data_IF_420074931803
#
_entry.id   IF_420074931803
#
_cell.length_a   1.000
_cell.length_b   1.000
_cell.length_c   1.000
_cell.angle_alpha   90.00
_cell.angle_beta   90.00
_cell.angle_gamma   90.00
#
_symmetry.space_group_name_H-M   'P 1'
#
loop_
_entity.id
_entity.type
_entity.pdbx_description
1 polymer ?
#
# COMPACT_ATOMS: atom_id res chain seq x y z
N UNK A 1 2.33 -29.43 0.70
CA UNK A 1 2.19 -28.91 2.58
C UNK A 1 1.33 -27.33 2.08
N UNK A 2 1.03 -27.20 3.55
CA UNK A 2 -0.49 -26.17 3.93
C UNK A 2 0.12 -25.09 4.86
N UNK A 3 -0.32 -24.11 5.16
CA UNK A 3 -0.03 -23.21 6.26
C UNK A 3 -0.73 -23.44 7.24
N UNK A 4 -0.35 -23.03 8.76
CA UNK A 4 -1.00 -23.55 9.84
C UNK A 4 -2.47 -23.30 9.75
N UNK A 5 -2.92 -22.20 9.36
CA UNK A 5 -4.30 -21.79 9.13
C UNK A 5 -4.77 -22.36 8.89
N UNK A 6 -4.43 -23.01 7.44
CA UNK A 6 -4.74 -23.96 6.58
C UNK A 6 -5.48 -25.34 7.17
N UNK A 7 -4.35 -25.65 7.79
CA UNK A 7 -4.29 -26.84 8.78
C UNK A 7 -4.83 -26.99 9.62
N UNK A 8 -5.38 -25.75 10.35
CA UNK A 8 -6.24 -25.68 11.47
C UNK A 8 -7.93 -25.50 11.18
N UNK A 9 -8.25 -24.93 9.55
CA UNK A 9 -9.74 -24.83 9.22
C UNK A 9 -9.96 -26.58 8.49
N UNK A 10 -9.20 -26.95 7.81
CA UNK A 10 -9.32 -28.38 7.96
C UNK A 10 -9.48 -29.48 8.43
N UNK A 11 -8.38 -29.32 9.82
CA UNK A 11 -8.21 -30.45 10.25
C UNK A 11 -8.09 -30.23 11.99
N UNK A 12 -8.28 -28.84 12.03
CA UNK A 12 -8.87 -28.43 13.34
C UNK A 12 -10.17 -28.84 14.26
N UNK A 13 -10.39 -29.81 14.69
CA UNK A 13 -11.45 -30.13 15.54
C UNK A 13 -11.08 -31.21 16.62
N UNK A 14 -10.57 -30.98 17.57
CA UNK A 14 -10.28 -31.92 18.86
C UNK A 14 -11.22 -31.24 19.92
N UNK A 15 -12.21 -31.78 20.18
CA UNK A 15 -12.98 -31.63 21.66
C UNK A 15 -12.21 -31.71 22.61
N UNK A 16 -11.30 -32.12 22.88
CA UNK A 16 -9.95 -32.91 23.29
C UNK A 16 -8.80 -32.67 23.99
N UNK A 17 -8.82 -31.55 23.85
CA UNK A 17 -7.72 -30.72 24.08
C UNK A 17 -6.07 -31.46 23.65
N UNK A 18 -5.97 -32.44 22.54
CA UNK A 18 -4.87 -33.06 21.68
C UNK A 18 -4.39 -32.17 20.76
N UNK A 19 -3.00 -32.02 20.62
CA UNK A 19 -2.75 -31.43 19.06
C UNK A 19 -3.29 -31.82 18.01
N UNK A 20 -3.69 -30.92 17.34
CA UNK A 20 -3.77 -31.21 15.86
C UNK A 20 -3.28 -32.06 14.82
N UNK A 21 -2.89 -32.87 14.19
CA UNK A 21 -1.91 -32.92 13.51
C UNK A 21 -2.59 -33.35 12.24
N UNK A 22 -2.49 -32.53 11.16
CA UNK A 22 -3.00 -33.08 9.63
C UNK A 22 -1.69 -33.50 8.52
N UNK A 23 -0.69 -33.49 9.47
CA UNK A 23 0.80 -34.53 8.68
C UNK A 23 -0.13 -35.52 8.04
N UNK A 24 0.28 -36.72 7.03
CA UNK A 24 -0.68 -37.81 6.45
C UNK A 24 -1.79 -37.76 6.19
N UNK A 25 -2.69 -36.57 6.55
CA UNK A 25 -3.94 -36.53 5.82
C UNK A 25 -4.10 -36.48 4.92
N UNK A 26 -5.42 -36.18 3.74
CA UNK A 26 -5.58 -35.97 2.64
C UNK A 26 -6.58 -34.97 2.30
N UNK A 27 -6.28 -33.88 1.67
CA UNK A 27 -7.14 -33.25 0.88
C UNK A 27 -7.47 -33.39 -0.68
N UNK A 28 -8.87 -32.88 -0.80
CA UNK A 28 -9.20 -32.98 -2.16
C UNK A 28 -8.79 -30.97 -3.25
N UNK A 29 -7.77 -31.69 -4.41
CA UNK A 29 -7.71 -30.07 -4.95
C UNK A 29 -8.60 -30.40 -6.02
N UNK A 30 -9.43 -28.76 -5.83
CA UNK A 30 -10.12 -29.32 -7.32
C UNK A 30 -11.11 -30.32 -7.29
N UNK A 31 -11.73 -31.09 -6.43
CA UNK A 31 -12.70 -31.74 -6.15
C UNK A 31 -12.52 -33.09 -6.74
N UNK A 32 -11.27 -33.13 -6.76
CA UNK A 32 -10.66 -34.66 -8.03
C UNK A 32 -9.88 -35.24 -8.01
N UNK A 33 -9.13 -34.60 -7.45
CA UNK A 33 -7.25 -34.96 -6.99
C UNK A 33 -6.64 -34.85 -5.68
N UNK A 34 -6.57 -35.84 -5.17
CA UNK A 34 -6.63 -36.43 -3.52
C UNK A 34 -4.81 -35.92 -3.20
N UNK A 35 -4.71 -35.21 -2.19
CA UNK A 35 -3.27 -35.04 -1.92
C UNK A 35 -3.07 -35.45 -0.35
N UNK A 36 -1.63 -35.78 -0.18
CA UNK A 36 -1.30 -35.81 0.73
C UNK A 36 -0.25 -34.66 1.79
N UNK A 37 -0.84 -34.12 2.68
CA UNK A 37 -0.28 -33.25 3.39
C UNK A 37 1.45 -33.83 3.84
N UNK A 38 2.02 -33.45 2.86
CA UNK A 38 3.38 -33.87 3.91
C UNK A 38 4.48 -32.91 5.25
N UNK A 39 3.96 -31.96 4.93
CA UNK A 39 4.35 -30.46 5.72
C UNK A 39 3.27 -29.24 6.25
N UNK A 40 3.82 -28.86 7.15
CA UNK A 40 2.74 -27.90 7.38
C UNK A 40 3.62 -26.70 8.08
N UNK A 41 3.80 -25.51 7.23
CA UNK A 41 4.41 -24.03 7.14
C UNK A 41 3.52 -23.14 8.03
N UNK A 42 4.76 -22.40 8.40
CA UNK A 42 4.06 -21.08 8.92
C UNK A 42 3.07 -19.95 8.25
N UNK A 43 2.16 -19.21 8.39
CA UNK A 43 1.26 -18.62 8.30
C UNK A 43 2.45 -17.14 7.38
N UNK A 44 2.25 -16.32 6.50
CA UNK A 44 2.54 -15.74 5.41
C UNK A 44 2.72 -14.46 6.50
N UNK A 45 3.52 -13.90 6.57
CA UNK A 45 3.19 -12.30 7.45
C UNK A 45 2.12 -11.32 6.61
N UNK A 46 1.50 -10.78 7.29
CA UNK A 46 0.40 -10.10 6.83
C UNK A 46 0.70 -8.86 5.28
N UNK A 47 2.16 -8.14 5.32
CA UNK A 47 2.99 -7.55 4.13
C UNK A 47 3.98 -8.59 3.29
N UNK A 48 3.05 -9.69 2.87
CA UNK A 48 4.14 -10.14 1.77
C UNK A 48 3.60 -10.02 0.48
N UNK A 49 3.97 -9.78 -0.51
CA UNK A 49 3.45 -10.02 -1.97
C UNK A 49 3.29 -11.56 -2.68
N UNK A 50 3.78 -12.75 -1.22
CA UNK A 50 3.75 -14.15 -1.61
C UNK A 50 2.81 -14.58 -0.76
N UNK A 51 1.65 -14.07 -0.32
CA UNK A 51 0.53 -15.18 0.16
C UNK A 51 0.32 -16.41 -0.26
N UNK A 52 1.16 -17.45 0.17
CA UNK A 52 1.02 -18.72 -0.35
C UNK A 52 0.54 -20.15 0.73
N UNK A 53 -0.87 -20.20 0.49
CA UNK A 53 -1.57 -20.86 1.08
C UNK A 53 -1.90 -22.09 0.97
N UNK A 54 -1.49 -22.76 -0.17
CA UNK A 54 -0.51 -24.54 -0.63
C UNK A 54 -0.12 -24.45 -1.37
N UNK A 55 0.57 -25.33 -0.93
CA UNK A 55 2.27 -25.46 -1.88
C UNK A 55 2.10 -27.22 -2.37
N UNK A 56 1.90 -27.23 -3.66
CA UNK A 56 1.82 -28.30 -4.14
C UNK A 56 3.02 -28.57 -5.06
N UNK A 57 3.84 -29.96 -4.92
CA UNK A 57 5.11 -30.30 -5.72
C UNK A 57 4.33 -30.48 -7.34
N UNK A 58 5.42 -29.42 -8.03
CA UNK A 58 5.33 -29.43 -9.39
C UNK A 58 5.05 -30.89 -10.19
N UNK A 59 5.33 -31.87 -9.87
CA UNK A 59 5.51 -32.93 -10.50
C UNK A 59 4.19 -33.75 -10.17
N UNK A 60 3.24 -33.30 -9.21
CA UNK A 60 1.58 -33.93 -8.58
C UNK A 60 1.05 -32.92 -9.78
N UNK A 61 1.39 -31.42 -9.47
CA UNK A 61 0.17 -30.18 -10.62
C UNK A 61 0.54 -31.23 -11.91
N UNK A 62 1.90 -31.26 -12.64
CA UNK A 62 1.94 -31.68 -13.79
C UNK A 62 1.15 -33.04 -14.02
N UNK A 63 0.59 -34.12 -13.19
CA UNK A 63 -0.26 -34.70 -13.33
C UNK A 63 -1.92 -34.87 -13.17
N UNK A 64 -1.87 -33.71 -12.77
CA UNK A 64 -3.18 -32.90 -12.66
C UNK A 64 -3.44 -32.52 -13.96
N UNK A 65 -2.58 -31.65 -14.49
CA UNK A 65 -3.06 -30.78 -15.60
C UNK A 65 -2.12 -31.49 -17.32
N UNK A 66 -3.68 -31.65 -17.88
CA UNK A 66 -3.47 -32.20 -19.27
C UNK A 66 -2.84 -31.10 -20.29
N UNK A 67 -1.98 -30.46 -19.78
CA UNK A 67 -1.30 -29.32 -20.34
C UNK A 67 0.03 -29.55 -20.74
N UNK A 68 0.52 -29.61 -21.94
CA UNK A 68 2.12 -29.55 -22.47
C UNK A 68 3.10 -28.26 -21.86
N UNK A 69 3.71 -28.59 -20.63
CA UNK A 69 4.12 -27.06 -20.04
C UNK A 69 6.02 -27.31 -20.79
N UNK A 70 5.90 -27.95 -21.75
CA UNK A 70 6.82 -27.45 -22.56
C UNK A 70 6.95 -26.80 -23.98
N UNK A 71 5.27 -26.45 -23.87
CA UNK A 71 4.95 -25.26 -25.02
C UNK A 71 5.76 -23.85 -24.44
N UNK A 72 6.14 -22.88 -24.86
CA UNK A 72 6.96 -21.70 -24.51
C UNK A 72 5.92 -20.66 -25.42
N UNK A 73 5.29 -21.07 -26.01
CA UNK A 73 4.39 -19.83 -27.48
C UNK A 73 2.87 -19.70 -26.37
N UNK A 74 2.31 -20.35 -25.75
CA UNK A 74 1.23 -20.20 -24.60
C UNK A 74 1.93 -19.19 -23.28
N UNK A 75 1.62 -18.22 -23.60
CA UNK A 75 2.18 -17.12 -22.84
C UNK A 75 0.45 -16.79 -21.62
N UNK A 76 0.03 -17.53 -21.56
CA UNK A 76 -1.42 -17.09 -21.10
C UNK A 76 -1.44 -18.23 -19.71
N UNK A 77 -1.01 -17.02 -18.92
CA UNK A 77 -1.50 -18.05 -17.28
C UNK A 77 -1.03 -17.57 -16.26
N UNK A 78 -1.08 -17.14 -15.15
CA UNK A 78 -0.68 -16.88 -13.66
C UNK A 78 0.89 -17.14 -13.09
N UNK A 79 1.05 -18.01 -13.93
CA UNK A 79 2.73 -18.52 -13.80
C UNK A 79 3.70 -17.88 -13.46
N UNK A 80 4.10 -17.52 -12.35
CA UNK A 80 5.15 -16.74 -11.87
C UNK A 80 6.65 -17.82 -11.64
N UNK A 81 7.57 -17.20 -11.97
CA UNK A 81 8.84 -18.10 -12.48
C UNK A 81 9.75 -17.09 -11.85
N UNK A 82 10.31 -18.08 -10.48
CA UNK A 82 11.29 -17.67 -9.78
C UNK A 82 12.86 -18.02 -10.42
N UNK A 83 13.99 -16.95 -10.21
CA UNK A 83 15.10 -17.47 -10.74
C UNK A 83 15.82 -16.85 -9.54
N UNK A 84 17.08 -18.08 -8.93
CA UNK A 84 17.80 -17.82 -8.34
C UNK A 84 19.40 -17.61 -8.76
N UNK A 85 19.88 -16.25 -9.04
CA UNK A 85 21.12 -15.75 -10.19
C UNK A 85 22.66 -16.30 -9.16
N UNK A 86 23.26 -17.00 -9.76
CA UNK A 86 24.69 -17.07 -9.12
C UNK A 86 25.50 -15.54 -8.58
N UNK A 87 25.97 -15.93 -7.38
CA UNK A 87 26.47 -14.94 -7.11
C UNK A 87 27.66 -14.35 -8.06
N UNK A 88 27.45 -13.13 -8.14
CA UNK A 88 28.48 -12.07 -9.22
C UNK A 88 28.09 -11.87 -10.71
N UNK A 89 26.57 -12.70 -10.86
CA UNK A 89 26.07 -12.88 -12.51
C UNK A 89 25.76 -11.69 -12.20
N UNK A 90 26.07 -10.56 -13.41
CA UNK A 90 25.32 -9.44 -13.80
C UNK A 90 23.76 -9.99 -14.74
N UNK A 91 22.33 -9.46 -13.72
CA UNK A 91 21.51 -9.62 -14.59
C UNK A 91 21.32 -8.98 -15.59
N UNK A 92 21.96 -7.94 -16.23
CA UNK A 92 21.62 -7.28 -17.39
C UNK A 92 22.33 -7.93 -18.70
N UNK A 93 23.38 -8.86 -18.39
CA UNK A 93 24.17 -9.37 -18.75
C UNK A 93 23.18 -11.01 -19.52
N UNK A 94 22.69 -11.30 -18.45
CA UNK A 94 21.67 -12.18 -19.28
C UNK A 94 20.25 -11.60 -19.74
N UNK A 95 19.90 -10.84 -19.50
CA UNK A 95 18.58 -10.41 -19.75
C UNK A 95 18.63 -10.01 -21.49
N UNK A 96 20.03 -9.75 -21.89
CA UNK A 96 20.58 -10.02 -23.45
C UNK A 96 20.40 -10.45 -24.10
N UNK A 97 20.14 -12.44 -23.46
CA UNK A 97 20.14 -13.55 -23.84
C UNK A 97 18.77 -14.05 -24.04
N UNK A 98 17.67 -13.03 -23.61
CA UNK A 98 16.51 -13.57 -23.80
C UNK A 98 15.89 -13.68 -25.13
N UNK A 99 16.26 -12.56 -25.80
CA UNK A 99 15.69 -12.10 -27.17
C UNK A 99 15.92 -13.74 -28.18
N UNK A 100 17.04 -14.41 -27.78
CA UNK A 100 17.83 -15.06 -28.65
C UNK A 100 16.87 -17.02 -27.83
N UNK A 101 16.93 -16.92 -26.29
CA UNK A 101 16.18 -17.88 -25.86
C UNK A 101 14.85 -17.63 -26.74
N UNK A 102 14.38 -16.86 -26.57
CA UNK A 102 12.75 -16.65 -26.72
C UNK A 102 12.18 -16.55 -28.26
N UNK A 103 13.57 -16.60 -29.38
CA UNK A 103 13.41 -16.97 -30.83
C UNK A 103 13.71 -18.68 -30.94
N UNK A 104 14.49 -18.71 -30.26
CA UNK A 104 14.64 -20.14 -29.87
C UNK A 104 13.03 -21.36 -29.49
N UNK A 105 12.58 -20.76 -28.29
CA UNK A 105 11.66 -21.87 -27.83
C UNK A 105 10.33 -21.27 -28.13
N UNK A 106 10.15 -19.92 -28.60
CA UNK A 106 8.48 -19.18 -28.69
C UNK A 106 8.70 -19.16 -30.06
N UNK A 107 9.33 -19.47 -31.41
CA UNK A 107 8.63 -19.06 -33.08
C UNK A 107 8.89 -17.78 -33.02
N UNK A 108 9.09 -17.47 -34.20
CA UNK A 108 9.16 -15.96 -34.32
C UNK A 108 8.05 -14.85 -34.28
N UNK A 109 7.11 -15.01 -34.49
CA UNK A 109 5.83 -14.31 -34.12
C UNK A 109 5.73 -14.06 -32.84
N UNK A 110 5.71 -14.88 -32.15
CA UNK A 110 5.80 -14.54 -30.46
C UNK A 110 6.93 -14.35 -30.00
N UNK A 111 8.06 -14.42 -30.04
CA UNK A 111 9.64 -13.60 -29.97
C UNK A 111 9.74 -12.18 -30.24
N UNK A 112 8.51 -11.85 -31.33
CA UNK A 112 8.74 -10.69 -31.80
C UNK A 112 7.95 -9.70 -31.17
N UNK A 113 6.96 -10.33 -30.42
CA UNK A 113 5.81 -9.52 -29.69
C UNK A 113 6.16 -9.15 -28.10
N UNK A 114 6.57 -10.46 -27.39
CA UNK A 114 6.54 -10.72 -25.85
C UNK A 114 7.95 -11.02 -25.85
N UNK A 115 8.94 -10.31 -25.21
CA UNK A 115 10.50 -10.67 -24.73
C UNK A 115 10.14 -10.80 -22.92
N UNK A 116 11.05 -11.64 -22.58
CA UNK A 116 10.92 -11.86 -21.21
C UNK A 116 12.20 -10.98 -20.46
N UNK A 117 11.87 -10.60 -19.24
CA UNK A 117 12.53 -9.15 -18.78
C UNK A 117 13.03 -9.94 -17.13
N UNK A 118 13.88 -9.58 -16.84
CA UNK A 118 14.47 -10.16 -15.27
C UNK A 118 13.87 -8.87 -14.20
N UNK A 119 12.84 -8.99 -13.46
CA UNK A 119 12.66 -8.72 -12.23
C UNK A 119 13.12 -8.71 -11.29
N UNK A 120 13.93 -8.02 -10.22
CA UNK A 120 14.38 -8.25 -8.97
C UNK A 120 12.98 -8.25 -8.03
N UNK A 121 13.34 -9.07 -7.00
CA UNK A 121 11.82 -9.98 -6.43
C UNK A 121 11.59 -8.67 -5.27
N UNK A 122 12.45 -7.45 -4.99
CA UNK A 122 12.76 -6.35 -4.46
C UNK A 122 11.58 -5.19 -4.91
N UNK A 123 11.71 -5.28 -6.63
CA UNK A 123 10.63 -4.54 -7.12
C UNK A 123 9.65 -5.23 -7.27
N UNK A 124 8.84 -5.97 -7.10
CA UNK A 124 7.69 -7.32 -6.93
C UNK A 124 6.72 -6.13 -6.51
N UNK A 125 6.98 -5.70 -5.34
CA UNK A 125 6.18 -4.54 -4.86
C UNK A 125 5.46 -3.56 -5.10
N UNK A 126 6.77 -2.92 -6.18
CA UNK A 126 6.15 -1.82 -6.97
C UNK A 126 6.04 -1.58 -8.41
N UNK A 127 6.36 -2.87 -8.77
CA UNK A 127 6.38 -3.08 -10.55
C UNK A 127 4.64 -3.32 -10.59
N UNK A 128 3.97 -2.38 -11.58
CA UNK A 128 2.54 -2.35 -12.16
C UNK A 128 2.70 -3.11 -13.52
N UNK A 129 3.76 -3.07 -14.08
CA UNK A 129 3.95 -3.85 -15.25
C UNK A 129 3.40 -4.95 -15.10
N UNK A 130 3.73 -5.82 -14.13
CA UNK A 130 3.89 -7.58 -14.04
C UNK A 130 2.74 -8.08 -12.86
N UNK A 131 2.76 -6.97 -12.03
CA UNK A 131 1.88 -7.43 -11.02
C UNK A 131 2.24 -8.14 -9.60
N UNK A 132 1.42 -9.15 -8.96
CA UNK A 132 1.77 -9.61 -7.98
C UNK A 132 1.07 -10.71 -7.29
N UNK A 133 1.34 -11.83 -7.10
CA UNK A 133 0.75 -13.09 -6.55
C UNK A 133 -0.60 -12.49 -5.47
N UNK A 134 -0.20 -11.47 -4.48
CA UNK A 134 -1.36 -10.65 -3.85
C UNK A 134 -2.24 -9.88 -5.00
N UNK A 135 -2.38 -10.04 -5.78
CA UNK A 135 -3.01 -9.27 -6.60
C UNK A 135 -2.96 -7.66 -6.44
N UNK A 136 -2.18 -6.77 -5.68
CA UNK A 136 -2.03 -5.81 -4.86
C UNK A 136 -0.95 -5.13 -5.57
N UNK A 137 -0.30 -4.26 -6.47
CA UNK A 137 1.01 -3.34 -6.73
C UNK A 137 0.74 -2.07 -6.50
N UNK A 138 1.65 -1.42 -5.48
CA UNK A 138 1.57 0.00 -5.17
C UNK A 138 2.48 0.59 -5.86
N UNK A 139 2.62 1.69 -7.07
CA UNK A 139 3.58 2.00 -7.41
C UNK A 139 4.55 3.32 -6.29
N UNK A 140 5.51 3.30 -6.97
CA UNK A 140 6.82 4.29 -6.22
C UNK A 140 6.93 6.15 -5.87
N UNK A 141 5.40 6.29 -6.87
CA UNK A 141 4.93 7.27 -6.99
C UNK A 141 3.92 7.49 -5.78
N UNK A 142 2.96 6.86 -5.97
CA UNK A 142 2.45 6.93 -4.66
C UNK A 142 2.39 6.54 -3.04
N UNK A 143 3.56 5.64 -3.04
CA UNK A 143 4.62 5.55 -1.67
C UNK A 143 5.10 6.65 -1.73
N UNK A 144 5.67 7.52 -2.28
CA UNK A 144 6.03 8.87 -2.19
C UNK A 144 5.36 10.08 -1.52
N UNK A 145 4.28 10.10 -2.49
CA UNK A 145 3.49 11.18 -2.62
C UNK A 145 2.73 10.78 -0.73
N UNK A 146 2.33 9.69 -0.11
CA UNK A 146 2.10 9.18 0.95
C UNK A 146 3.33 9.76 1.98
N UNK A 147 4.27 9.48 1.85
CA UNK A 147 5.36 10.33 2.89
C UNK A 147 5.46 11.58 2.75
N UNK A 148 5.47 12.03 1.48
CA UNK A 148 5.28 13.37 2.10
C UNK A 148 4.39 13.94 2.32
N UNK A 149 3.06 13.49 1.92
CA UNK A 149 2.15 14.27 2.95
C UNK A 149 2.02 14.05 4.48
N UNK A 150 2.87 12.78 5.09
CA UNK A 150 2.83 12.40 6.66
C UNK A 150 4.01 13.18 6.80
N UNK A 151 4.74 14.17 6.03
CA UNK A 151 5.98 14.82 6.66
C UNK A 151 5.64 15.92 6.69
N UNK A 152 4.95 16.77 5.57
CA UNK A 152 4.11 17.70 5.78
C UNK A 152 3.27 18.06 6.88
N UNK A 153 2.25 16.88 7.31
CA UNK A 153 1.69 17.07 8.19
C UNK A 153 2.29 17.45 9.69
N UNK A 154 3.38 16.34 9.60
CA UNK A 154 4.31 15.99 10.95
C UNK A 154 5.11 17.67 10.92
N UNK A 155 5.51 18.46 9.71
CA UNK A 155 6.43 19.62 9.82
C UNK A 155 4.84 20.77 9.97
N UNK A 156 3.74 20.39 9.93
CA UNK A 156 2.94 21.71 10.26
C UNK A 156 2.73 21.70 11.92
N UNK A 157 2.50 20.42 12.54
CA UNK A 157 2.40 20.13 14.30
C UNK A 157 3.37 20.68 14.35
N UNK A 158 4.75 20.46 14.23
CA UNK A 158 6.04 20.91 14.56
C UNK A 158 5.91 22.45 15.16
N UNK A 159 5.58 23.31 13.48
CA UNK A 159 5.36 24.49 13.45
C UNK A 159 4.24 25.15 14.56
N UNK A 160 3.15 24.21 14.82
CA UNK A 160 2.06 24.91 15.64
C UNK A 160 2.73 24.57 17.19
N UNK A 161 3.02 23.58 17.27
CA UNK A 161 3.67 23.55 19.01
C UNK A 161 4.82 24.74 19.00
N UNK A 162 5.91 24.67 18.34
CA UNK A 162 6.65 26.27 18.62
C UNK A 162 6.09 27.13 18.62
N UNK A 163 5.10 27.61 17.78
CA UNK A 163 3.91 28.83 17.74
C UNK A 163 3.37 28.81 18.93
N UNK A 164 2.76 27.82 19.35
CA UNK A 164 2.14 27.63 20.57
C UNK A 164 2.90 28.26 22.05
N UNK A 165 4.57 27.13 21.56
CA UNK A 165 5.25 27.15 23.11
C UNK A 165 5.90 28.42 23.09
N UNK A 166 6.07 29.31 21.93
CA UNK A 166 6.44 30.59 21.97
C UNK A 166 5.54 31.71 22.95
N UNK A 167 4.22 31.17 22.60
CA UNK A 167 3.21 32.14 23.03
C UNK A 167 3.30 31.87 24.69
N UNK A 168 3.55 30.87 25.08
CA UNK A 168 3.45 30.65 26.57
C UNK A 168 4.92 30.88 26.98
N UNK A 169 5.97 30.81 26.68
CA UNK A 169 6.87 31.27 26.93
C UNK A 169 7.06 32.88 27.33
N UNK A 170 6.29 33.60 26.66
CA UNK A 170 5.60 35.08 27.46
C UNK A 170 4.93 35.48 28.71
N UNK A 171 4.30 34.24 29.40
CA UNK A 171 3.92 33.85 30.39
C UNK A 171 4.58 33.03 31.28
N UNK A 172 5.81 32.49 31.11
CA UNK A 172 6.70 31.40 31.82
C UNK A 172 7.79 32.58 31.81
N UNK A 173 8.03 33.84 31.35
CA UNK A 173 9.24 34.66 31.24
C UNK A 173 9.53 35.16 32.85
N UNK A 174 8.25 35.31 33.31
CA UNK A 174 8.74 35.97 35.54
C UNK A 174 9.38 34.83 35.94
N UNK A 175 8.84 33.55 35.84
CA UNK A 175 9.16 32.29 36.53
C UNK A 175 10.56 32.07 35.89
N UNK A 176 11.08 32.23 34.85
CA UNK A 176 12.37 31.85 34.11
C UNK A 176 13.53 32.89 34.79
N UNK A 177 13.17 34.29 34.74
CA UNK A 177 13.73 35.49 35.20
C UNK A 177 13.98 35.32 36.67
N UNK A 178 12.85 34.86 37.67
CA UNK A 178 13.60 34.30 39.08
C UNK A 178 14.82 33.35 39.16
N UNK A 179 14.52 31.95 38.20
CA UNK A 179 15.41 31.38 38.29
C UNK A 179 17.03 31.87 37.92
N UNK A 180 17.14 32.77 36.89
CA UNK A 180 18.12 33.08 36.31
C UNK A 180 19.00 33.76 37.29
N UNK A 181 18.03 34.73 38.40
CA UNK A 181 18.61 35.24 39.70
C UNK A 181 18.74 34.70 40.34
N UNK A 182 18.38 33.97 40.60
CA UNK A 182 18.57 32.63 41.80
C UNK A 182 19.84 31.68 41.46
N UNK A 183 20.37 31.64 40.01
CA UNK A 183 21.73 30.84 39.98
C UNK A 183 21.49 30.21 38.66
N UNK A 184 20.23 30.20 37.95
CA UNK A 184 20.09 28.90 36.85
C UNK A 184 20.93 29.76 35.69
N UNK A 185 21.88 28.20 35.04
CA UNK A 185 22.49 28.06 33.99
C UNK A 185 21.69 28.10 32.65
N UNK A 186 22.21 28.83 31.90
CA UNK A 186 21.15 28.86 30.61
C UNK A 186 21.23 27.54 29.89
N UNK A 187 21.91 26.45 30.23
CA UNK A 187 22.11 25.21 29.88
C UNK A 187 20.85 24.26 30.53
N UNK A 188 20.69 24.49 32.01
CA UNK A 188 20.13 23.74 32.66
C UNK A 188 18.53 24.08 32.65
N UNK A 189 18.40 25.37 32.01
CA UNK A 189 16.76 25.77 31.51
C UNK A 189 16.38 25.45 30.00
N UNK A 190 17.45 25.24 29.27
CA UNK A 190 17.25 24.57 28.00
C UNK A 190 17.11 22.81 27.69
N UNK A 191 17.94 22.42 28.96
CA UNK A 191 18.06 20.88 29.02
C UNK A 191 16.39 20.08 30.00
N UNK A 192 15.41 21.45 30.83
CA UNK A 192 14.34 21.36 31.51
C UNK A 192 13.43 21.11 30.33
N UNK A 193 13.43 22.23 29.78
CA UNK A 193 12.36 22.59 27.99
C UNK A 193 12.13 21.71 27.27
N UNK A 194 13.61 20.89 26.97
CA UNK A 194 13.79 19.92 26.09
C UNK A 194 13.08 18.71 26.86
N UNK A 195 13.44 18.32 27.82
CA UNK A 195 12.80 16.95 28.70
C UNK A 195 11.00 16.96 29.13
N UNK A 196 10.75 18.55 29.58
CA UNK A 196 9.52 18.59 29.30
C UNK A 196 8.45 18.48 28.23
N UNK A 197 9.48 18.83 27.27
CA UNK A 197 9.01 18.79 25.42
C UNK A 197 8.98 17.05 24.99
N UNK A 198 10.01 16.60 25.34
CA UNK A 198 10.23 15.11 25.32
C UNK A 198 8.99 14.12 26.09
N UNK A 199 9.01 14.46 27.04
CA UNK A 199 7.79 13.79 27.93
C UNK A 199 6.66 13.95 27.24
N UNK A 200 5.66 15.23 26.98
CA UNK A 200 4.63 15.65 25.94
C UNK A 200 4.87 14.82 25.30
N UNK A 201 5.51 14.96 23.89
CA UNK A 201 5.78 14.00 22.88
C UNK A 201 5.39 12.35 23.48
N UNK A 202 6.05 12.02 24.18
CA UNK A 202 6.43 10.49 24.22
C UNK A 202 4.55 9.90 24.93
N UNK A 203 4.22 10.63 25.85
CA UNK A 203 2.83 10.82 26.21
C UNK A 203 1.59 11.09 25.17
N UNK A 204 1.88 12.25 24.20
CA UNK A 204 0.83 12.45 23.01
C UNK A 204 1.14 10.79 22.12
N UNK A 205 1.97 10.40 22.09
CA UNK A 205 2.23 9.09 21.00
C UNK A 205 1.54 7.66 21.50
N UNK A 206 1.46 7.78 23.12
CA UNK A 206 1.07 6.46 23.53
C UNK A 206 -0.60 6.90 23.42
N UNK A 207 -0.87 8.16 23.60
CA UNK A 207 -2.43 8.07 23.50
C UNK A 207 -2.59 8.31 21.84
N UNK A 208 -1.82 8.55 20.88
CA UNK A 208 -2.22 7.95 19.26
C UNK A 208 -2.06 6.35 19.05
N UNK A 209 -1.17 5.96 19.58
CA UNK A 209 -0.96 4.56 19.26
C UNK A 209 -2.87 4.04 19.81
N UNK A 210 -2.90 4.35 21.07
CA UNK A 210 -3.91 4.16 21.44
C UNK A 210 -4.93 4.22 20.88
N UNK A 211 -5.10 5.52 20.01
CA UNK A 211 -6.74 6.16 19.06
C UNK A 211 -6.03 5.37 17.67
N UNK A 212 -5.15 5.14 17.01
CA UNK A 212 -4.67 4.27 16.32
C UNK A 212 -5.61 2.82 16.44
N UNK A 213 -5.32 2.80 17.39
CA UNK A 213 -6.11 1.01 17.48
C UNK A 213 -7.25 1.28 17.49
N UNK A 214 -8.45 2.72 18.29
CA UNK A 214 -10.06 2.93 17.63
C UNK A 214 -10.17 2.86 15.99
N UNK A 215 -9.34 3.71 15.44
CA UNK A 215 -9.65 3.80 14.29
C UNK A 215 -9.29 2.90 13.50
N UNK A 216 -8.52 1.90 13.72
CA UNK A 216 -7.94 1.14 12.51
C UNK A 216 -9.24 -0.05 11.63
N UNK A 217 -9.64 -0.59 12.80
CA UNK A 217 -11.26 -1.53 12.43
C UNK A 217 -11.55 -0.83 10.92
N UNK A 218 -12.55 0.71 11.74
CA UNK A 218 -14.10 1.08 10.54
C UNK A 218 -12.32 1.50 9.22
N UNK A 219 -11.69 1.75 9.05
CA UNK A 219 -11.00 2.08 8.08
C UNK A 219 -10.60 1.18 7.28
N UNK A 220 -9.88 -0.18 7.97
CA UNK A 220 -9.57 -1.19 7.07
C UNK A 220 -10.96 -1.81 6.38
N UNK A 221 -12.28 -1.90 7.35
CA UNK A 221 -13.53 -1.88 6.00
C UNK A 221 -13.87 -1.51 5.21
N UNK A 222 -13.17 0.30 5.10
CA UNK A 222 -13.52 1.32 4.50
C UNK A 222 -12.26 0.79 3.32
N UNK A 223 -11.40 1.24 3.36
CA UNK A 223 -10.38 0.57 2.37
C UNK A 223 -9.99 -1.06 2.01
N UNK A 224 -10.97 -2.01 2.52
CA UNK A 224 -10.81 -3.61 2.21
C UNK A 224 -9.09 -3.73 2.20
N UNK A 225 -8.21 -3.03 2.95
CA UNK A 225 -7.06 -3.42 3.58
C UNK A 225 -6.74 -4.50 4.73
N UNK A 226 -6.25 -5.03 4.64
CA UNK A 226 -5.83 -5.99 5.99
C UNK A 226 -4.65 -5.57 6.49
N UNK A 227 -5.04 -4.54 7.35
CA UNK A 227 -4.09 -3.65 8.07
C UNK A 227 -4.07 -4.68 9.52
N UNK A 228 -3.30 -5.44 10.28
CA UNK A 228 -3.15 -5.89 11.85
C UNK A 228 -2.15 -5.25 12.52
N UNK A 229 -2.57 -5.16 13.89
CA UNK A 229 -1.54 -4.44 14.94
C UNK A 229 -0.12 -5.45 14.83
N UNK A 230 0.30 -6.41 14.34
CA UNK A 230 1.51 -7.29 14.32
C UNK A 230 2.37 -6.22 13.75
N UNK A 231 2.45 -5.51 13.20
CA UNK A 231 2.78 -4.54 12.37
C UNK A 231 3.48 -3.78 13.45
N UNK A 232 3.24 -3.67 14.79
CA UNK A 232 3.86 -2.77 15.73
C UNK A 232 4.75 -4.13 16.58
N UNK A 233 5.07 -4.97 16.33
CA UNK A 233 5.49 -5.92 16.79
C UNK A 233 7.14 -5.84 16.44
N UNK A 234 7.23 -4.93 15.35
CA UNK A 234 8.96 -4.88 14.31
C UNK A 234 9.44 -4.22 15.07
N UNK A 235 10.38 -4.49 15.60
CA UNK A 235 11.41 -3.53 15.55
C UNK A 235 11.87 -2.40 15.00
N UNK A 236 11.88 -2.30 13.81
CA UNK A 236 12.05 -1.41 13.24
C UNK A 236 10.99 -0.46 13.13
N UNK A 237 9.44 -0.41 13.30
CA UNK A 237 8.80 0.18 13.73
C UNK A 237 9.32 1.12 14.76
N UNK A 238 9.78 0.39 16.01
CA UNK A 238 9.55 0.93 17.25
C UNK A 238 10.96 2.01 17.42
N UNK A 239 11.76 1.83 16.55
CA UNK A 239 12.89 2.07 16.69
C UNK A 239 12.90 3.61 15.63
N UNK A 240 11.76 3.27 14.88
CA UNK A 240 11.50 4.90 14.04
C UNK A 240 10.75 5.69 14.43
N UNK A 241 9.76 4.89 15.22
CA UNK A 241 8.81 6.20 16.12
C UNK A 241 9.91 6.65 17.38
N UNK A 242 10.73 5.79 17.90
CA UNK A 242 11.53 6.57 18.80
C UNK A 242 12.51 7.40 18.28
N UNK A 243 12.63 7.45 16.93
CA UNK A 243 13.77 8.52 16.00
C UNK A 243 12.51 9.69 15.75
N UNK A 244 11.83 9.43 15.68
CA UNK A 244 10.19 10.63 15.44
C UNK A 244 10.27 11.44 16.68
N UNK A 245 10.45 10.56 17.60
CA UNK A 245 9.69 11.31 19.08
C UNK A 245 11.44 12.26 19.25
N UNK A 246 12.15 11.86 19.31
CA UNK A 246 13.46 12.29 19.57
C UNK A 246 13.84 14.17 18.49
N UNK A 247 13.71 13.78 16.42
CA UNK A 247 13.31 14.37 15.86
C UNK A 247 12.50 15.92 16.22
N UNK A 248 11.11 15.26 16.38
CA UNK A 248 10.51 16.50 16.42
C UNK A 248 10.58 17.23 18.27
N UNK A 249 10.53 16.72 19.20
CA UNK A 249 11.40 17.02 20.62
C UNK A 249 12.39 17.46 20.11
N UNK A 250 13.73 17.42 18.90
CA UNK A 250 14.51 18.65 19.14
C UNK A 250 14.24 19.55 18.01
N UNK A 251 13.30 19.73 17.57
CA UNK A 251 13.08 21.12 16.30
C UNK A 251 11.77 21.98 16.78
N UNK A 252 10.64 20.92 17.67
CA UNK A 252 9.79 21.73 18.51
C UNK A 252 9.91 22.17 19.75
N UNK A 253 11.31 21.93 20.52
CA UNK A 253 11.51 22.21 21.82
C UNK A 253 13.20 22.91 21.87
N UNK A 254 13.62 23.10 20.71
CA UNK A 254 14.78 23.57 20.40
C UNK A 254 14.59 25.38 20.26
N UNK A 255 14.43 25.60 19.64
CA UNK A 255 13.58 27.27 19.24
C UNK A 255 12.89 27.72 20.40
N UNK A 256 12.23 27.90 21.23
CA UNK A 256 11.18 28.11 22.26
C UNK A 256 12.53 28.10 23.60
N UNK A 257 13.09 26.87 23.41
CA UNK A 257 13.82 27.22 24.76
C UNK A 257 15.15 28.04 24.50
N UNK A 258 15.68 28.21 22.87
CA UNK A 258 16.62 29.44 22.59
C UNK A 258 16.06 30.76 22.95
N UNK A 259 14.67 30.95 23.00
CA UNK A 259 14.43 32.44 22.90
C UNK A 259 14.26 32.69 24.65
N UNK A 260 13.56 31.85 25.10
CA UNK A 260 13.34 31.33 26.60
C UNK A 260 15.05 31.78 27.55
N UNK A 261 15.32 31.21 27.00
CA UNK A 261 16.90 31.18 27.80
C UNK A 261 18.12 32.43 27.28
N UNK A 262 17.45 33.20 26.30
CA UNK A 262 17.83 34.51 26.05
C UNK A 262 17.58 35.54 26.67
N UNK A 263 16.14 35.39 27.71
CA UNK A 263 15.59 36.37 28.24
C UNK A 263 16.48 37.29 29.24
N UNK A 264 16.51 38.72 29.12
CA UNK A 264 17.47 39.75 30.27
C UNK A 264 16.78 39.72 31.59
N UNK A 265 16.84 39.62 32.40
CA UNK A 265 16.07 39.52 34.01
C UNK A 265 15.43 40.55 34.00
N UNK A 266 16.50 41.87 34.17
CA UNK A 266 15.85 43.05 34.35
C UNK A 266 14.62 43.71 33.33
N UNK A 267 14.37 43.13 32.23
CA UNK A 267 13.16 43.39 31.75
C UNK A 267 12.42 42.87 31.80
N UNK A 268 12.65 41.33 32.24
CA UNK A 268 10.94 41.07 32.27
C UNK A 268 10.25 41.46 33.67
N UNK A 269 11.55 42.21 34.78
CA UNK A 269 10.64 42.59 35.98
C UNK A 269 10.15 44.61 35.90
N UNK A 270 10.84 44.39 35.23
CA UNK A 270 10.39 46.48 34.64
C UNK A 270 8.94 46.68 34.47
N UNK A 271 8.00 45.41 33.52
CA UNK A 271 7.41 45.45 32.66
C UNK A 271 7.62 45.89 31.22
N UNK A 272 8.48 46.50 30.60
CA UNK A 272 9.26 47.26 29.87
C UNK A 272 9.38 45.88 28.86
N UNK A 273 8.95 44.76 29.16
CA UNK A 273 8.67 43.80 27.75
C UNK A 273 8.23 44.84 26.39
N UNK A 274 9.73 45.23 25.86
CA UNK A 274 9.95 45.86 24.57
C UNK A 274 10.12 44.11 23.78
N UNK A 275 9.37 43.39 23.49
CA UNK A 275 9.94 42.50 22.00
C UNK A 275 10.90 43.40 21.02
N UNK A 276 11.96 42.82 21.50
CA UNK A 276 12.67 43.40 20.47
C UNK A 276 12.06 43.12 18.80
N UNK A 277 11.91 44.36 17.99
CA UNK A 277 11.73 44.34 16.77
C UNK A 277 10.34 44.16 15.89
N UNK A 278 9.23 45.12 16.77
CA UNK A 278 8.18 45.66 15.14
C UNK A 278 8.68 46.01 13.92
N UNK A 279 9.70 45.88 13.80
CA UNK A 279 10.21 46.18 12.40
C UNK A 279 11.32 44.93 11.58
N UNK A 280 11.59 43.90 12.60
CA UNK A 280 12.35 42.40 11.72
C UNK A 280 11.69 41.34 11.04
N UNK A 281 11.33 40.48 10.63
CA UNK A 281 10.86 39.58 9.75
C UNK A 281 11.36 38.65 11.47
N UNK A 282 10.57 37.88 11.98
CA UNK A 282 10.90 37.13 13.00
C UNK A 282 10.87 35.80 12.20
N UNK A 283 11.35 35.13 12.19
CA UNK A 283 11.70 33.68 12.14
C UNK A 283 10.06 33.23 12.43
N UNK A 284 9.33 33.39 13.50
CA UNK A 284 7.86 33.16 13.51
C UNK A 284 7.22 33.14 12.31
N UNK A 285 6.83 34.56 12.02
CA UNK A 285 5.83 35.15 10.93
C UNK A 285 6.43 33.84 9.96
N UNK A 286 7.33 33.88 9.55
CA UNK A 286 7.87 32.93 8.45
C UNK A 286 7.71 31.30 8.81
N UNK A 287 7.65 30.81 9.86
CA UNK A 287 7.07 29.50 10.27
C UNK A 287 5.68 29.89 10.01
N UNK A 288 4.97 30.57 10.40
CA UNK A 288 3.68 30.70 10.46
C UNK A 288 2.97 30.58 9.35
N UNK A 289 3.64 31.68 8.17
CA UNK A 289 3.22 31.70 6.14
C UNK A 289 3.68 30.22 5.76
N UNK A 290 4.75 29.66 6.41
CA UNK A 290 5.04 28.54 5.67
C UNK A 290 3.81 27.63 6.26
N UNK A 291 3.07 27.51 7.33
CA UNK A 291 2.71 26.51 7.73
C UNK A 291 1.30 26.62 7.00
N UNK A 292 1.33 27.99 6.91
CA UNK A 292 -0.43 28.97 5.89
C UNK A 292 -0.64 27.81 4.34
N UNK A 293 0.56 28.29 4.06
CA UNK A 293 0.98 27.71 2.75
C UNK A 293 0.94 26.29 2.27
N UNK A 294 1.56 25.34 3.12
CA UNK A 294 1.09 23.74 3.44
C UNK A 294 -0.53 23.36 3.85
N UNK A 295 -1.02 24.00 4.57
CA UNK A 295 -2.46 23.54 5.23
C UNK A 295 -3.20 24.18 3.90
N UNK A 296 -3.05 25.35 2.98
CA UNK A 296 -3.61 25.72 1.76
C UNK A 296 -3.28 24.46 0.46
N UNK A 297 -2.28 24.32 0.37
CA UNK A 297 -2.19 23.44 -0.59
C UNK A 297 -2.73 22.52 -0.67
N UNK A 298 -2.76 20.93 0.98
CA UNK A 298 -3.43 20.33 0.81
C UNK A 298 -4.92 20.61 1.23
N UNK A 299 -5.69 21.43 1.83
CA UNK A 299 -7.16 21.63 1.40
C UNK A 299 -7.25 21.75 -0.23
N UNK A 300 -6.12 22.11 -0.71
CA UNK A 300 -6.85 22.50 -2.54
C UNK A 300 -6.47 21.06 -3.07
N UNK A 301 -5.59 20.06 -2.57
CA UNK A 301 -5.40 18.84 -3.03
C UNK A 301 -6.34 17.99 -2.64
N UNK A 302 -7.12 18.01 -1.50
CA UNK A 302 -8.62 17.69 -1.07
C UNK A 302 -9.42 18.08 -1.86
N UNK A 303 -10.05 19.39 -2.25
CA UNK A 303 -11.11 19.30 -3.19
C UNK A 303 -10.98 19.44 -4.70
N UNK A 304 -9.90 19.65 -5.06
CA UNK A 304 -9.62 19.42 -6.53
C UNK A 304 -9.39 17.81 -6.97
N UNK A 305 -8.58 16.67 -6.38
CA UNK A 305 -8.11 15.27 -6.60
C UNK A 305 -9.82 14.81 -6.65
N UNK A 306 -10.83 14.48 -5.91
CA UNK A 306 -12.29 14.10 -6.05
C UNK A 306 -12.78 14.55 -7.57
N UNK A 307 -13.05 16.15 -8.14
CA UNK A 307 -13.16 16.74 -8.94
C UNK A 307 -12.68 16.15 -9.92
N UNK A 308 -11.66 15.79 -9.99
CA UNK A 308 -10.93 15.15 -11.03
C UNK A 308 -11.06 13.40 -11.09
N UNK A 309 -11.17 13.19 -10.06
CA UNK A 309 -11.70 11.56 -10.57
C UNK A 309 -13.35 11.44 -10.85
N UNK A 310 -13.74 12.20 -10.49
CA UNK A 310 -15.17 12.55 -10.79
C UNK A 310 -15.63 12.42 -12.55
N UNK A 311 -14.38 13.23 -12.80
CA UNK A 311 -14.42 13.44 -14.46
C UNK A 311 -13.94 12.38 -15.39
N UNK A 312 -12.58 11.59 -14.01
CA UNK A 312 -12.24 10.21 -14.63
C UNK A 312 -13.39 9.03 -14.86
N UNK A 313 -14.17 9.50 -13.88
CA UNK A 313 -15.07 8.07 -13.42
C UNK A 313 -16.25 8.58 -14.79
N UNK A 314 -17.05 9.85 -14.63
CA UNK A 314 -17.89 10.09 -15.48
C UNK A 314 -17.67 10.09 -17.16
N UNK A 315 -16.41 10.73 -17.46
CA UNK A 315 -15.93 10.66 -19.10
C UNK A 315 -16.54 9.30 -19.67
N UNK A 316 -17.86 9.71 -20.69
CA UNK A 316 -17.62 7.94 -21.34
C UNK A 316 -16.46 7.61 -22.11
N UNK A 317 -16.67 6.13 -22.13
CA UNK A 317 -14.96 5.50 -22.22
C UNK A 317 -15.84 4.51 -23.61
N UNK A 318 -16.99 5.13 -24.34
CA UNK A 318 -17.07 4.65 -25.04
C UNK A 318 -18.10 2.93 -25.12
N UNK A 319 -17.97 3.01 -24.23
CA UNK A 319 -19.28 1.47 -23.87
C UNK A 319 -20.10 1.95 -22.50
N UNK A 320 -21.42 1.11 -22.64
CA UNK A 320 -22.37 1.67 -21.39
C UNK A 320 -21.68 0.49 -20.24
N UNK A 321 -21.58 1.34 -18.81
CA UNK A 321 -21.14 0.23 -17.90
C UNK A 321 -22.46 0.64 -16.56
N UNK A 322 -23.36 0.88 -17.18
CA UNK A 322 -24.60 1.12 -16.07
C UNK A 322 -25.25 0.03 -16.64
N UNK A 323 -25.89 -1.05 -15.57
CA UNK A 323 -26.27 -2.40 -15.32
C UNK A 323 -26.52 -3.83 -16.18
N UNK A 324 -24.65 -3.60 -16.24
CA UNK A 324 -24.29 -4.62 -16.32
C UNK A 324 -23.97 -6.02 -15.49
N UNK A 325 -24.35 -7.40 -15.56
CA UNK A 325 -23.92 -7.94 -14.51
C UNK A 325 -23.02 -8.82 -14.90
N UNK A 326 -21.92 -9.36 -14.16
CA UNK A 326 -21.15 -10.26 -14.95
C UNK A 326 -21.24 -11.47 -14.10
N UNK A 327 -21.86 -12.83 -14.78
CA UNK A 327 -21.63 -13.76 -13.96
C UNK A 327 -20.76 -14.75 -14.76
N UNK A 328 -19.60 -15.23 -13.65
CA UNK A 328 -18.69 -16.16 -13.79
C UNK A 328 -18.90 -17.52 -14.06
N UNK A 329 -18.88 -18.05 -14.73
CA UNK A 329 -19.41 -19.96 -14.44
C UNK A 329 -18.32 -20.72 -14.62
N UNK A 330 -18.07 -21.67 -13.62
CA UNK A 330 -16.91 -23.14 -13.64
C UNK A 330 -16.49 -23.22 -14.74
N UNK A 331 -15.45 -23.67 -15.00
CA UNK A 331 -14.67 -23.97 -16.22
C UNK A 331 -15.10 -25.42 -16.89
N UNK A 332 -16.10 -26.28 -16.00
CA UNK A 332 -16.78 -27.23 -16.18
C UNK A 332 -18.03 -26.95 -17.18
N UNK A 333 -18.63 -26.10 -17.13
CA UNK A 333 -19.91 -25.75 -18.17
C UNK A 333 -19.66 -26.37 -19.26
N UNK A 334 -20.60 -27.08 -19.68
CA UNK A 334 -20.46 -27.52 -21.26
C UNK A 334 -21.00 -26.44 -21.93
N UNK A 335 -20.24 -26.41 -23.19
CA UNK A 335 -21.00 -25.34 -24.47
C UNK A 335 -22.55 -25.08 -24.54
N UNK A 336 -22.83 -26.28 -24.18
CA UNK A 336 -24.08 -26.83 -24.74
C UNK A 336 -25.41 -26.42 -23.62
N UNK A 337 -24.89 -25.67 -22.45
CA UNK A 337 -25.58 -25.25 -21.61
C UNK A 337 -25.72 -24.00 -21.54
N UNK A 338 -24.66 -23.00 -22.69
CA UNK A 338 -24.92 -21.69 -22.62
C UNK A 338 -26.08 -21.80 -23.64
N UNK A 339 -26.73 -22.14 -24.63
CA UNK A 339 -28.15 -21.70 -25.33
C UNK A 339 -29.21 -21.80 -24.69
N UNK A 340 -29.74 -23.13 -23.90
CA UNK A 340 -30.61 -22.82 -22.69
C UNK A 340 -30.92 -21.84 -21.76
N UNK A 341 -29.80 -21.52 -21.27
CA UNK A 341 -29.38 -20.57 -20.03
C UNK A 341 -29.67 -19.09 -20.77
N UNK A 342 -29.27 -18.91 -22.14
CA UNK A 342 -29.48 -17.81 -22.95
C UNK A 342 -31.12 -17.12 -22.44
N UNK A 343 -31.79 -18.22 -23.33
CA UNK A 343 -33.23 -18.56 -23.30
C UNK A 343 -33.44 -18.24 -22.05
N UNK A 344 -33.27 -18.61 -21.16
CA UNK A 344 -34.10 -18.36 -19.58
C UNK A 344 -33.89 -17.36 -19.40
N UNK A 345 -32.92 -16.76 -18.81
CA UNK A 345 -32.10 -15.28 -18.93
C UNK A 345 -32.44 -14.22 -19.61
N UNK A 346 -32.80 -14.02 -20.59
CA UNK A 346 -33.80 -13.27 -21.51
C UNK A 346 -35.38 -13.38 -21.76
N UNK A 347 -35.85 -14.61 -20.77
CA UNK A 347 -37.27 -14.33 -20.37
C UNK A 347 -37.82 -13.47 -19.06
N UNK A 348 -36.39 -13.31 -18.33
CA UNK A 348 -36.75 -12.50 -16.79
C UNK A 348 -37.13 -11.08 -17.60
N UNK A 349 -37.97 -10.46 -16.77
CA UNK A 349 -38.39 -9.20 -17.26
C UNK A 349 -37.08 -8.36 -16.47
N UNK A 350 -36.79 -7.36 -16.99
CA UNK A 350 -35.58 -6.64 -17.09
C UNK A 350 -34.59 -6.91 -17.50
N UNK A 351 -34.06 -8.23 -18.21
CA UNK A 351 -32.89 -8.09 -19.20
C UNK A 351 -33.05 -7.75 -20.55
N UNK A 352 -32.24 -6.91 -21.21
CA UNK A 352 -32.45 -6.60 -22.42
C UNK A 352 -31.49 -7.06 -23.36
N UNK A 353 -30.28 -7.95 -22.70
CA UNK A 353 -29.62 -8.45 -23.49
C UNK A 353 -28.82 -9.32 -22.87
N UNK A 354 -28.53 -10.83 -23.29
CA UNK A 354 -27.48 -11.72 -22.74
C UNK A 354 -26.54 -12.04 -23.81
N UNK A 355 -25.24 -11.71 -23.38
CA UNK A 355 -23.70 -12.07 -23.95
C UNK A 355 -22.62 -13.15 -23.23
N UNK A 356 -22.39 -13.59 -24.03
CA UNK A 356 -21.18 -14.63 -23.53
C UNK A 356 -19.76 -14.45 -23.87
N UNK A 357 -18.85 -13.95 -22.92
CA UNK A 357 -18.00 -13.69 -23.40
C UNK A 357 -16.29 -14.02 -22.32
N UNK A 358 -15.04 -14.47 -22.76
CA UNK A 358 -14.55 -15.27 -22.24
C UNK A 358 -14.22 -14.36 -21.01
N UNK A 359 -14.12 -13.34 -20.95
CA UNK A 359 -13.72 -12.05 -19.95
C UNK A 359 -14.73 -11.02 -20.39
N UNK A 360 -15.07 -10.14 -19.51
CA UNK A 360 -15.72 -8.50 -19.44
C UNK A 360 -14.58 -7.81 -20.21
N UNK A 361 -15.35 -6.81 -20.72
CA UNK A 361 -14.77 -5.59 -21.25
C UNK A 361 -13.87 -4.86 -20.79
N UNK A 362 -12.90 -4.47 -21.05
CA UNK A 362 -11.76 -3.99 -19.95
C UNK A 362 -11.09 -4.25 -18.84
N UNK A 363 -11.15 -6.33 -19.23
CA UNK A 363 -10.47 -6.78 -18.38
C UNK A 363 -9.12 -6.66 -18.45
N UNK A 364 -8.07 -6.72 -17.14
CA UNK A 364 -6.73 -6.42 -17.32
C UNK A 364 -6.09 -7.63 -17.92
N UNK A 365 -6.64 -8.93 -18.15
CA UNK A 365 -6.27 -10.08 -18.39
C UNK A 365 -5.97 -10.69 -19.83
N UNK A 366 -6.59 -9.88 -20.84
CA UNK A 366 -5.97 -9.85 -22.20
C UNK A 366 -5.48 -8.58 -22.68
N UNK A 367 -4.53 -8.19 -22.83
CA UNK A 367 -4.52 -6.99 -23.43
C UNK A 367 -5.45 -6.55 -25.01
N UNK A 368 -6.16 -6.15 -24.14
CA UNK A 368 -6.98 -5.02 -25.16
C UNK A 368 -6.33 -3.87 -26.07
N UNK A 369 -6.64 -3.58 -27.08
CA UNK A 369 -5.91 -2.42 -27.12
C UNK A 369 -5.92 -0.97 -26.24
N UNK A 370 -5.38 -0.64 -26.00
CA UNK A 370 -5.11 0.46 -24.96
C UNK A 370 -6.19 1.13 -25.65
N UNK A 371 -6.63 1.35 -24.61
CA UNK A 371 -8.18 2.73 -24.93
C UNK A 371 -7.17 4.25 -25.44
N UNK A 372 -7.04 4.30 -26.64
CA UNK A 372 -6.07 5.51 -27.21
C UNK A 372 -7.06 6.58 -27.20
N UNK A 373 -7.18 7.47 -25.87
CA UNK A 373 -7.92 8.40 -25.54
C UNK A 373 -7.61 9.53 -26.56
N UNK A 374 -6.94 9.79 -26.82
CA UNK A 374 -6.24 10.68 -28.44
C UNK A 374 -7.00 11.13 -30.00
N UNK A 375 -7.78 9.77 -29.63
CA UNK A 375 -9.20 9.48 -30.97
C UNK A 375 -10.24 9.57 -30.89
N UNK A 376 -10.90 10.83 -30.72
CA UNK A 376 -11.96 11.24 -30.93
C UNK A 376 -12.91 10.40 -32.17
N UNK A 377 -13.96 10.70 -31.98
CA UNK A 377 -15.39 9.07 -31.93
C UNK A 377 -14.88 8.47 -33.63
N UNK A 378 -14.38 7.44 -33.86
CA UNK A 378 -14.97 6.64 -34.72
C UNK A 378 -15.42 5.20 -33.55
N UNK A 379 -17.09 4.97 -33.67
CA UNK A 379 -17.40 4.17 -33.22
C UNK A 379 -16.38 2.47 -33.47
N UNK A 380 -15.63 2.21 -32.55
CA UNK A 380 -15.16 1.17 -32.13
C UNK A 380 -15.99 0.01 -32.13
N UNK A 381 -16.97 -0.51 -33.46
CA UNK A 381 -17.61 -1.92 -33.18
C UNK A 381 -16.80 -3.00 -33.33
N UNK A 382 -16.50 -3.47 -32.37
CA UNK A 382 -15.52 -4.45 -31.60
C UNK A 382 -16.51 -5.72 -32.11
N UNK A 383 -15.81 -6.17 -33.19
CA UNK A 383 -15.98 -7.37 -33.91
C UNK A 383 -15.69 -8.58 -33.45
N UNK A 384 -16.09 -9.24 -32.77
CA UNK A 384 -15.27 -10.88 -32.17
C UNK A 384 -15.48 -11.60 -33.23
N UNK A 385 -14.33 -11.71 -33.85
CA UNK A 385 -14.36 -12.72 -35.10
C UNK A 385 -15.13 -14.18 -34.50
N UNK A 386 -15.87 -14.63 -35.52
CA UNK A 386 -16.61 -16.23 -35.32
C UNK A 386 -15.39 -17.24 -35.46
N UNK A 387 -14.52 -16.65 -35.33
CA UNK A 387 -13.38 -18.41 -35.18
C UNK A 387 -12.88 -19.26 -34.16
N UNK A 388 -13.61 -18.97 -32.91
CA UNK A 388 -13.38 -19.71 -31.83
C UNK A 388 -14.84 -20.11 -30.76
N UNK A 389 -15.84 -20.34 -31.62
CA UNK A 389 -16.86 -21.21 -31.05
C UNK A 389 -16.73 -22.54 -31.20
#
# INVERSE_FOLDING_TARGET
>A
MITKSIAQKYFGSNENGAQWNAIGKTIIYNAKHPLNVTGIVEDYPNNTDLPLNLIISWASFKAFEQRDFTNWEDIVGDAMHFLLLRKGTDPAKLERKFPEFDKKYKGDIVAAKFTEVLQPLKEMHYDERFGNLNGRTVSKETLRSLILIGVFILLIACIKFVNIATAQAVKRSREIGVRKVIGATRSALVRQFLFETCLLCAIATVLSIGLCYLLLPPLTSLLQLKLNFESFKNPNLLLFLISIIAVVSLMAGLYPSLILSGYKPILALKNKIVVPGTQRFTLLRGLIVLQFVIAQVLIIGTLVVPGQLDYFKSKPLGFDKTAIINIYFPPESKPESLQPLRNSLERIAGVRSVSFAPFAPSTRMLGGPPLNTNTGPRQTRIIIPRKYL
#
